data_IF_054895017931
#
_entry.id   IF_054895017931
#
_cell.length_a   1.000
_cell.length_b   1.000
_cell.length_c   1.000
_cell.angle_alpha   90.00
_cell.angle_beta   90.00
_cell.angle_gamma   90.00
#
_symmetry.space_group_name_H-M   'P 1'
#
loop_
_entity.id
_entity.type
_entity.pdbx_description
1 polymer ?
#
# COMPACT_ATOMS: atom_id res chain seq x y z
N UNK A 1 -8.14 -56.69 -8.72
CA UNK A 1 -6.75 -55.26 -8.80
C UNK A 1 -6.05 -55.18 -7.50
N UNK A 2 -4.84 -55.91 -7.94
CA UNK A 2 -3.21 -55.71 -7.01
C UNK A 2 -3.70 -54.63 -6.29
N UNK A 3 -3.14 -54.52 -5.07
CA UNK A 3 -2.86 -53.36 -4.01
C UNK A 3 -1.78 -52.76 -4.48
N UNK A 4 -0.99 -53.05 -5.18
CA UNK A 4 -0.08 -52.07 -5.71
C UNK A 4 -0.26 -51.27 -6.77
N UNK A 5 -1.32 -51.58 -7.50
CA UNK A 5 -2.29 -50.71 -8.84
C UNK A 5 -3.06 -50.19 -8.09
N UNK A 6 -3.76 -50.26 -7.15
CA UNK A 6 -4.76 -49.23 -6.26
C UNK A 6 -3.74 -47.86 -5.29
N UNK A 7 -2.97 -48.23 -5.38
CA UNK A 7 -1.34 -47.41 -4.12
C UNK A 7 -1.19 -46.55 -5.82
N UNK A 8 -0.90 -47.22 -6.87
CA UNK A 8 -0.46 -46.28 -7.79
C UNK A 8 -1.41 -45.20 -8.13
N UNK A 9 -2.78 -45.54 -8.45
CA UNK A 9 -4.17 -44.88 -8.93
C UNK A 9 -4.35 -43.93 -8.07
N UNK A 10 -3.98 -44.03 -6.91
CA UNK A 10 -4.26 -43.21 -5.60
C UNK A 10 -3.16 -42.10 -5.69
N UNK A 11 -1.60 -42.71 -6.05
CA UNK A 11 -0.88 -40.85 -6.00
C UNK A 11 -1.27 -40.21 -6.70
N UNK A 12 -1.12 -40.93 -8.35
CA UNK A 12 -2.23 -40.22 -9.52
C UNK A 12 -2.74 -39.17 -9.12
N UNK A 13 -3.64 -39.92 -8.63
CA UNK A 13 -5.15 -38.85 -8.51
C UNK A 13 -4.50 -37.72 -7.25
N UNK A 14 -3.95 -37.65 -6.20
CA UNK A 14 -3.37 -36.79 -5.69
C UNK A 14 -2.81 -36.22 -6.36
N UNK A 15 -1.32 -36.57 -7.20
CA UNK A 15 -0.70 -35.81 -8.30
C UNK A 15 -1.69 -34.78 -9.05
N UNK A 16 -2.48 -35.16 -9.92
CA UNK A 16 -3.37 -34.63 -10.37
C UNK A 16 -3.93 -33.05 -9.79
N UNK A 17 -4.59 -33.68 -8.46
CA UNK A 17 -5.18 -32.67 -7.46
C UNK A 17 -4.50 -31.27 -7.17
N UNK A 18 -3.20 -32.07 -6.97
CA UNK A 18 -2.04 -30.82 -6.57
C UNK A 18 -1.86 -30.34 -7.71
N UNK A 19 -1.78 -30.55 -9.00
CA UNK A 19 -1.46 -29.83 -9.90
C UNK A 19 -2.31 -29.07 -10.60
N UNK A 20 -3.22 -29.41 -10.64
CA UNK A 20 -4.87 -28.68 -10.50
C UNK A 20 -5.10 -27.12 -9.54
N UNK A 21 -4.56 -27.61 -8.18
CA UNK A 21 -4.60 -26.47 -7.10
C UNK A 21 -3.30 -25.78 -7.28
N UNK A 22 -2.68 -25.79 -7.60
CA UNK A 22 -1.10 -24.57 -8.52
C UNK A 22 -1.43 -24.28 -9.30
N UNK A 23 -2.48 -24.88 -10.63
CA UNK A 23 -2.30 -24.43 -11.82
C UNK A 23 -3.70 -23.00 -11.56
N UNK A 24 -4.49 -23.74 -10.65
CA UNK A 24 -5.67 -22.42 -10.34
C UNK A 24 -5.47 -21.46 -9.23
N UNK A 25 -4.41 -21.60 -8.32
CA UNK A 25 -4.04 -20.35 -7.75
C UNK A 25 -3.16 -19.56 -8.40
N UNK A 26 -2.01 -20.16 -9.38
CA UNK A 26 -1.50 -19.09 -10.16
C UNK A 26 -1.94 -18.68 -11.47
N UNK A 27 -3.55 -19.22 -11.60
CA UNK A 27 -4.28 -18.36 -12.66
C UNK A 27 -4.89 -17.17 -11.88
N UNK A 28 -5.18 -16.87 -10.47
CA UNK A 28 -5.98 -15.94 -9.90
C UNK A 28 -4.80 -14.51 -9.58
N UNK A 29 -5.38 -13.94 -9.81
CA UNK A 29 -4.54 -12.56 -10.11
C UNK A 29 -5.18 -11.83 -8.93
N UNK A 30 -5.78 -12.21 -8.03
CA UNK A 30 -5.99 -11.46 -6.63
C UNK A 30 -5.00 -11.26 -5.51
N UNK A 31 -3.91 -12.19 -5.83
CA UNK A 31 -2.71 -11.78 -5.22
C UNK A 31 -1.61 -11.04 -5.71
N UNK A 32 -1.76 -10.26 -7.05
CA UNK A 32 -1.31 -9.18 -7.03
C UNK A 32 -1.05 -8.12 -6.47
N UNK A 33 -2.48 -7.91 -5.59
CA UNK A 33 -2.73 -6.53 -4.93
C UNK A 33 -1.49 -6.73 -3.62
N UNK A 34 -1.25 -7.72 -3.31
CA UNK A 34 0.22 -8.16 -1.97
C UNK A 34 1.33 -7.47 -2.08
N UNK A 35 1.70 -7.44 -3.62
CA UNK A 35 3.40 -7.52 -4.20
C UNK A 35 2.92 -5.60 -4.49
N UNK A 36 2.56 -4.59 -4.15
CA UNK A 36 2.86 -2.81 -4.61
C UNK A 36 4.13 -2.89 -3.74
N UNK A 37 5.14 -2.27 -4.47
CA UNK A 37 6.77 -1.90 -4.42
C UNK A 37 6.60 -0.61 -3.21
N UNK A 38 7.01 -0.57 -2.28
CA UNK A 38 7.13 1.06 -1.78
C UNK A 38 8.70 2.13 -2.79
N UNK A 39 7.88 2.95 -3.26
CA UNK A 39 9.19 3.91 -4.04
C UNK A 39 8.83 5.13 -3.74
N UNK A 40 9.57 5.75 -4.02
CA UNK A 40 9.74 7.80 -3.99
C UNK A 40 8.50 8.15 -5.28
N UNK A 41 7.79 9.16 -4.90
CA UNK A 41 7.13 9.89 -6.28
C UNK A 41 8.34 10.68 -6.84
N UNK A 42 9.82 10.72 -6.59
CA UNK A 42 10.50 11.14 -7.76
C UNK A 42 10.97 9.83 -8.93
N UNK A 43 11.11 8.92 -8.10
CA UNK A 43 11.71 7.57 -8.72
C UNK A 43 10.16 7.56 -9.63
N UNK A 44 9.28 7.20 -9.22
CA UNK A 44 7.78 7.25 -9.85
C UNK A 44 7.66 8.32 -11.18
N UNK A 45 7.83 9.57 -11.02
CA UNK A 45 7.85 10.68 -11.84
C UNK A 45 8.80 9.93 -13.18
N UNK A 46 10.05 10.04 -13.03
CA UNK A 46 11.15 9.89 -13.89
C UNK A 46 11.16 8.19 -13.92
N UNK A 47 10.82 7.41 -13.56
CA UNK A 47 11.19 5.98 -14.41
C UNK A 47 9.68 6.05 -15.18
N UNK A 48 8.33 6.42 -14.89
CA UNK A 48 7.04 6.31 -15.55
C UNK A 48 6.44 4.59 -14.64
N UNK A 49 6.81 4.50 -13.90
CA UNK A 49 6.22 3.24 -13.50
C UNK A 49 4.60 2.77 -13.46
N UNK A 50 4.53 2.46 -14.89
CA UNK A 50 3.04 1.78 -14.79
C UNK A 50 2.42 0.86 -14.00
N UNK A 51 3.48 0.25 -13.27
CA UNK A 51 2.98 -0.87 -12.12
C UNK A 51 2.45 -0.50 -10.54
N UNK A 52 1.30 -1.40 -10.07
CA UNK A 52 0.85 -1.03 -9.22
C UNK A 52 1.56 -0.64 -7.76
N UNK A 53 1.97 0.08 -6.84
CA UNK A 53 3.53 0.61 -6.55
C UNK A 53 2.60 1.46 -5.04
N UNK A 54 3.65 1.89 -4.02
CA UNK A 54 3.12 2.47 -2.78
C UNK A 54 3.81 3.63 -3.10
N UNK A 55 3.18 5.04 -2.14
CA UNK A 55 4.05 5.97 -2.43
C UNK A 55 3.43 6.48 -0.87
N UNK A 56 4.23 7.09 -0.04
CA UNK A 56 4.36 8.10 1.00
C UNK A 56 4.49 9.35 1.00
N UNK A 57 3.64 10.19 1.87
CA UNK A 57 3.87 11.56 2.19
C UNK A 57 3.14 12.20 2.33
N UNK A 58 3.16 13.52 2.79
CA UNK A 58 1.79 14.51 3.04
C UNK A 58 0.93 14.95 2.48
N UNK A 59 -0.37 14.96 2.80
CA UNK A 59 -1.24 15.70 2.10
C UNK A 59 -1.13 17.13 1.90
N UNK A 60 -1.08 17.69 0.74
CA UNK A 60 -0.49 18.95 0.51
C UNK A 60 -2.32 19.87 1.20
N UNK A 61 -2.15 20.84 1.97
CA UNK A 61 -2.57 21.63 2.58
C UNK A 61 -3.42 22.53 1.62
N UNK A 62 -4.99 22.40 2.06
CA UNK A 62 -5.85 22.95 1.11
C UNK A 62 -6.04 22.29 -0.57
N UNK A 63 -5.65 20.86 -0.47
CA UNK A 63 -5.57 20.27 -2.06
C UNK A 63 -6.82 19.33 -2.02
N UNK A 64 -7.37 19.18 -0.74
CA UNK A 64 -8.65 17.94 -0.78
C UNK A 64 -10.09 18.79 -1.12
N UNK A 65 -9.90 17.75 -2.65
CA UNK A 65 -11.16 17.95 -3.43
C UNK A 65 -12.21 17.11 -3.49
N UNK A 66 -13.24 17.14 -2.81
CA UNK A 66 -14.28 15.62 -2.50
C UNK A 66 -15.47 16.68 -3.95
N UNK A 67 -15.70 15.42 -4.61
CA UNK A 67 -16.82 15.70 -5.88
C UNK A 67 -18.22 15.92 -4.95
N UNK A 68 -19.08 16.70 -5.10
CA UNK A 68 -19.95 17.18 -4.65
C UNK A 68 -21.49 16.08 -5.21
N UNK A 69 -21.34 15.66 -6.46
CA UNK A 69 -22.00 14.39 -6.80
C UNK A 69 -21.68 13.07 -6.36
N UNK A 70 -20.43 12.67 -5.48
CA UNK A 70 -20.04 11.28 -5.45
C UNK A 70 -19.15 11.41 -3.98
N UNK A 71 -19.40 11.34 -2.95
CA UNK A 71 -18.52 11.18 -1.75
C UNK A 71 -17.79 10.90 -1.55
N UNK A 72 -17.66 9.58 -2.49
CA UNK A 72 -16.58 8.86 -2.57
C UNK A 72 -15.17 9.27 -3.12
N UNK A 73 -15.48 10.39 -4.69
CA UNK A 73 -14.48 10.36 -5.19
C UNK A 73 -13.67 11.70 -4.73
N UNK A 74 -12.39 11.71 -4.33
CA UNK A 74 -12.14 12.85 -3.73
C UNK A 74 -10.07 12.72 -4.02
N UNK A 75 -10.07 14.11 -4.76
CA UNK A 75 -8.56 13.91 -5.04
C UNK A 75 -7.49 14.66 -3.91
N UNK A 76 -6.30 14.63 -4.27
CA UNK A 76 -5.53 15.67 -3.16
C UNK A 76 -4.27 15.75 -3.92
N UNK A 77 -3.76 16.75 -3.30
CA UNK A 77 -2.12 16.41 -3.79
C UNK A 77 -1.01 16.03 -2.87
N UNK A 78 -0.51 14.83 -3.08
CA UNK A 78 0.88 14.08 -1.92
C UNK A 78 1.91 14.73 -2.55
N UNK A 79 2.68 15.26 -1.41
CA UNK A 79 3.86 16.06 -1.43
C UNK A 79 5.08 14.95 -0.65
N UNK A 80 6.04 14.70 -1.54
CA UNK A 80 7.09 14.32 -0.56
C UNK A 80 8.52 14.95 -0.86
N UNK A 81 8.84 15.51 -0.07
CA UNK A 81 9.98 16.44 -0.26
C UNK A 81 9.65 17.76 -0.98
N UNK A 82 10.28 17.96 -2.13
CA UNK A 82 9.95 19.24 -2.92
C UNK A 82 8.80 18.31 -4.01
N UNK A 83 9.07 17.36 -4.28
CA UNK A 83 7.81 16.79 -5.49
C UNK A 83 6.41 16.58 -5.02
N UNK A 84 5.86 16.74 -5.68
CA UNK A 84 4.47 16.81 -5.89
C UNK A 84 3.35 15.79 -6.89
N UNK A 85 2.75 15.32 -6.49
CA UNK A 85 1.77 14.38 -6.60
C UNK A 85 0.82 14.50 -7.16
N UNK A 86 -0.70 14.48 -8.10
CA UNK A 86 -2.15 14.60 -8.01
C UNK A 86 -2.51 13.35 -7.66
N UNK A 87 -2.89 12.98 -6.72
CA UNK A 87 -3.95 11.68 -6.43
C UNK A 87 -5.18 11.84 -6.69
N UNK A 88 -5.76 10.65 -7.37
CA UNK A 88 -7.15 10.23 -7.22
C UNK A 88 -7.51 8.86 -6.43
N UNK A 89 -8.68 9.20 -5.50
CA UNK A 89 -9.02 8.40 -4.79
C UNK A 89 -10.70 8.19 -5.02
N UNK A 90 -11.12 7.07 -4.79
CA UNK A 90 -12.77 6.86 -5.10
C UNK A 90 -13.31 5.80 -4.59
N UNK A 91 -13.00 5.89 -2.98
CA UNK A 91 -13.30 5.18 -1.86
C UNK A 91 -13.39 5.21 -0.15
N UNK A 92 -14.02 4.91 0.42
CA UNK A 92 -14.30 5.60 1.76
C UNK A 92 -12.66 5.78 1.91
N UNK A 93 -12.69 6.74 2.92
CA UNK A 93 -11.26 8.11 3.16
C UNK A 93 -11.46 7.26 4.59
N UNK A 94 -9.58 7.61 5.20
CA UNK A 94 -9.71 6.80 6.43
C UNK A 94 -9.93 8.04 7.53
N UNK A 95 -10.65 7.97 8.51
CA UNK A 95 -10.75 9.59 9.62
C UNK A 95 -10.13 10.25 10.15
N UNK A 96 -8.59 9.54 9.88
CA UNK A 96 -7.42 10.68 10.21
C UNK A 96 -7.08 11.06 8.78
N UNK A 97 -7.65 11.05 8.11
CA UNK A 97 -7.36 11.81 6.31
C UNK A 97 -8.05 13.26 6.25
N UNK A 98 -6.65 14.50 7.12
CA UNK A 98 -7.06 15.61 6.50
C UNK A 98 -5.72 15.88 5.79
N UNK A 99 -5.58 17.79 5.76
CA UNK A 99 -4.71 18.45 5.41
C UNK A 99 -3.43 18.32 6.31
N UNK A 100 -2.46 18.48 5.75
CA UNK A 100 -1.09 18.03 6.43
C UNK A 100 -0.80 16.85 7.12
N UNK A 101 -1.87 15.37 6.63
CA UNK A 101 -1.53 14.07 7.26
C UNK A 101 -0.50 13.23 6.44
N UNK A 102 0.16 12.49 7.18
CA UNK A 102 0.88 11.82 6.53
C UNK A 102 -0.01 10.29 5.57
N UNK A 103 0.38 10.38 4.81
CA UNK A 103 -0.62 8.87 4.26
C UNK A 103 0.31 7.95 3.39
N UNK A 104 0.07 6.94 3.32
CA UNK A 104 0.71 5.85 2.45
C UNK A 104 -0.51 5.56 1.34
N UNK A 105 -0.43 5.57 0.05
CA UNK A 105 -0.97 5.28 -1.09
C UNK A 105 -0.20 4.23 -2.06
N UNK A 106 -1.63 3.28 -2.45
CA UNK A 106 -1.45 2.51 -3.38
C UNK A 106 -1.97 2.40 -4.33
N UNK A 107 -1.69 2.00 -5.72
CA UNK A 107 -2.04 2.49 -7.00
C UNK A 107 -1.55 2.26 -7.93
N UNK A 108 -1.93 3.40 -9.10
CA UNK A 108 -1.08 2.58 -10.70
C UNK A 108 -0.72 4.45 -11.02
N UNK A 109 0.02 4.67 -11.59
CA UNK A 109 0.29 5.95 -12.04
C UNK A 109 -0.06 5.98 -13.44
N UNK A 110 -0.98 6.88 -14.03
CA UNK A 110 -1.52 7.38 -15.57
C UNK A 110 -1.62 8.48 -16.15
N UNK A 111 -0.81 8.89 -16.83
CA UNK A 111 -1.51 10.07 -17.79
C UNK A 111 -1.12 11.21 -16.51
N UNK A 112 0.09 11.18 -15.47
CA UNK A 112 -0.04 12.60 -15.03
C UNK A 112 -0.86 12.61 -13.47
N UNK A 113 -1.42 11.29 -13.54
CA UNK A 113 -2.32 10.96 -12.31
C UNK A 113 -2.28 10.13 -11.51
N UNK A 114 -2.11 9.57 -9.95
CA UNK A 114 -2.10 8.16 -9.37
C UNK A 114 -3.31 8.21 -8.90
N UNK A 115 -4.10 7.05 -9.89
CA UNK A 115 -5.12 6.30 -8.98
C UNK A 115 -5.14 5.53 -8.01
N UNK A 116 -5.73 6.16 -7.08
CA UNK A 116 -5.24 5.29 -5.78
C UNK A 116 -6.34 3.78 -5.21
N UNK A 117 -5.64 2.90 -5.16
CA UNK A 117 -6.96 1.98 -4.73
C UNK A 117 -7.14 1.56 -3.24
N UNK A 118 -5.91 1.83 -2.33
CA UNK A 118 -6.10 1.82 -1.07
C UNK A 118 -5.06 3.53 -1.14
N UNK A 119 -5.55 3.92 0.56
CA UNK A 119 -5.45 5.03 1.19
C UNK A 119 -5.47 4.56 2.63
N UNK A 120 -3.95 4.80 3.41
CA UNK A 120 -3.50 5.04 4.44
C UNK A 120 -3.32 6.08 5.30
N UNK A 121 -3.67 6.34 6.73
CA UNK A 121 -3.20 7.24 7.33
C UNK A 121 -2.07 6.62 8.28
N UNK A 122 -1.07 7.73 8.36
CA UNK A 122 -0.02 7.22 9.81
C UNK A 122 -0.85 8.09 10.72
N UNK A 123 -0.63 7.47 11.89
CA UNK A 123 -1.23 7.98 13.36
C UNK A 123 0.71 8.51 13.63
N UNK A 124 0.70 10.29 13.89
CA UNK A 124 1.83 10.42 14.10
C UNK A 124 2.01 10.65 15.64
N UNK A 125 0.85 9.95 16.69
CA UNK A 125 1.53 9.83 18.01
C UNK A 125 2.61 8.54 18.21
N UNK A 126 2.94 8.00 17.37
CA UNK A 126 3.80 6.26 17.78
C UNK A 126 4.89 6.60 17.49
N UNK A 127 5.58 8.06 17.20
CA UNK A 127 6.78 8.77 16.96
C UNK A 127 7.26 9.44 17.48
N UNK A 128 6.28 10.21 18.73
CA UNK A 128 6.55 10.89 19.46
C UNK A 128 7.60 10.44 20.59
N UNK A 129 6.16 9.52 20.94
CA UNK A 129 6.41 8.74 22.46
C UNK A 129 8.11 8.40 22.70
N UNK A 130 8.64 7.50 21.54
CA UNK A 130 9.98 7.12 21.61
C UNK A 130 11.00 8.23 21.65
N UNK A 131 10.89 9.12 21.15
CA UNK A 131 12.16 10.29 20.79
C UNK A 131 11.77 10.97 22.42
N UNK A 132 10.98 11.44 23.24
CA UNK A 132 10.92 11.60 24.14
C UNK A 132 11.68 10.74 25.62
N UNK A 133 11.64 9.74 25.33
CA UNK A 133 11.90 8.30 26.50
C UNK A 133 13.55 8.52 26.28
N UNK A 134 14.19 8.70 25.15
CA UNK A 134 15.39 8.51 24.70
C UNK A 134 15.92 9.98 25.07
N UNK A 135 15.45 11.21 25.06
CA UNK A 135 15.71 12.39 26.00
C UNK A 135 15.50 12.38 26.94
N UNK A 136 14.70 11.88 27.90
CA UNK A 136 14.97 11.86 29.62
C UNK A 136 16.13 10.98 29.95
N UNK A 137 16.57 9.84 29.30
CA UNK A 137 17.31 9.02 29.84
C UNK A 137 18.53 9.55 29.96
N UNK A 138 18.70 10.77 28.35
CA UNK A 138 20.28 10.76 28.96
C UNK A 138 20.41 12.11 29.67
N UNK A 139 18.97 12.33 30.16
CA UNK A 139 19.57 13.93 31.38
C UNK A 139 19.41 13.19 33.06
N UNK A 140 19.08 12.12 32.72
CA UNK A 140 19.46 11.06 33.99
C UNK A 140 20.59 10.58 34.62
N UNK A 141 21.84 10.26 33.76
CA UNK A 141 23.34 10.08 33.73
C UNK A 141 24.01 11.27 33.81
N UNK A 142 23.42 12.55 33.02
CA UNK A 142 24.37 13.51 33.84
C UNK A 142 24.35 13.90 35.00
N UNK A 143 23.57 14.08 35.77
CA UNK A 143 23.37 14.33 37.47
C UNK A 143 24.18 13.56 38.41
N UNK A 144 24.43 12.80 38.35
CA UNK A 144 25.26 12.08 39.14
C UNK A 144 26.95 12.16 39.49
#
# INVERSE_FOLDING_TARGET
MNSNKKFTVMIIGVFTVVIFWIGWVSSNPKDQKAMATFISVEKLLNEKINKRTKLGGLVKDGSIIISKTNYLDCSFVLKEGTTELNIKYDRTRPDLFKDGAEVIVTGQYLDGIFYADELQTKCASRYEGDLRDESNYKLSEIGS
#
